data_IF_760795990782
#
_entry.id   IF_760795990782
#
_cell.length_a   1.000
_cell.length_b   1.000
_cell.length_c   1.000
_cell.angle_alpha   90.00
_cell.angle_beta   90.00
_cell.angle_gamma   90.00
#
_symmetry.space_group_name_H-M   'P 1'
#
loop_
_entity.id
_entity.type
_entity.pdbx_description
1 polymer ?
#
# COMPACT_ATOMS: atom_id res chain seq x y z
N UNK A 1 20.96 -18.41 -11.30
CA UNK A 1 20.47 -18.45 -11.07
C UNK A 1 19.60 -18.90 -9.23
N UNK A 2 20.71 -19.44 -8.63
CA UNK A 2 20.88 -19.60 -7.11
C UNK A 2 20.17 -18.34 -6.32
N UNK A 3 20.50 -17.09 -6.64
CA UNK A 3 20.25 -15.99 -6.35
C UNK A 3 19.02 -15.97 -6.37
N UNK A 4 17.98 -15.67 -7.39
CA UNK A 4 17.04 -15.48 -7.62
C UNK A 4 16.11 -16.49 -6.57
N UNK A 5 16.11 -18.17 -6.34
CA UNK A 5 15.40 -19.05 -5.72
C UNK A 5 15.53 -18.33 -3.96
N UNK A 6 16.95 -17.83 -3.66
CA UNK A 6 17.04 -17.56 -2.14
C UNK A 6 16.32 -16.03 -2.55
N UNK A 7 15.87 -15.16 -2.91
CA UNK A 7 15.43 -13.90 -2.92
C UNK A 7 13.92 -14.48 -2.79
N UNK A 8 13.57 -15.16 -3.62
CA UNK A 8 11.50 -15.68 -3.72
C UNK A 8 11.87 -16.38 -2.04
N UNK A 9 12.51 -17.33 -1.64
CA UNK A 9 12.35 -18.14 -0.42
C UNK A 9 12.35 -17.21 0.75
N UNK A 10 13.24 -16.66 0.83
CA UNK A 10 13.40 -14.89 1.98
C UNK A 10 12.30 -14.36 2.41
N UNK A 11 11.47 -13.66 0.54
CA UNK A 11 10.39 -13.55 0.95
C UNK A 11 9.21 -13.96 1.17
N UNK A 12 8.97 -15.47 1.03
CA UNK A 12 8.05 -15.92 1.48
C UNK A 12 7.64 -16.23 2.81
N UNK A 13 9.30 -16.62 3.41
CA UNK A 13 9.51 -16.28 4.85
C UNK A 13 9.33 -15.01 6.07
N UNK A 14 9.53 -13.91 5.06
CA UNK A 14 9.15 -12.63 5.70
C UNK A 14 7.80 -12.57 5.60
N UNK A 15 7.11 -12.43 4.69
CA UNK A 15 5.67 -12.97 4.82
C UNK A 15 4.99 -13.48 5.70
N UNK A 16 5.36 -15.02 6.03
CA UNK A 16 4.75 -15.73 6.86
C UNK A 16 5.33 -15.01 8.68
N UNK A 17 5.94 -14.51 8.55
CA UNK A 17 6.78 -13.57 10.10
C UNK A 17 5.58 -12.36 10.41
N UNK A 18 5.67 -11.68 9.04
CA UNK A 18 4.33 -10.37 9.09
C UNK A 18 3.35 -11.11 9.24
N UNK A 19 2.71 -12.29 9.01
CA UNK A 19 1.43 -13.05 9.54
C UNK A 19 1.47 -13.50 10.87
N UNK A 20 2.23 -13.89 11.03
CA UNK A 20 2.41 -14.32 12.36
C UNK A 20 2.67 -13.44 13.47
N UNK A 21 2.73 -12.17 13.23
CA UNK A 21 3.13 -10.94 14.25
C UNK A 21 1.44 -10.70 14.42
N UNK A 22 0.71 -10.49 13.12
CA UNK A 22 -0.97 -9.89 13.88
C UNK A 22 -1.59 -11.80 14.32
N UNK A 23 -1.31 -13.08 13.72
CA UNK A 23 -1.92 -14.16 13.62
C UNK A 23 -1.72 -14.33 15.68
N UNK A 24 -1.08 -13.91 16.41
CA UNK A 24 -0.88 -14.14 17.49
C UNK A 24 -1.27 -13.20 18.25
N UNK A 25 -1.59 -12.20 17.62
CA UNK A 25 -2.99 -11.23 18.44
C UNK A 25 -3.88 -11.96 18.53
N UNK A 26 -4.43 -13.04 17.96
CA UNK A 26 -5.73 -13.47 18.01
C UNK A 26 -5.65 -14.17 19.41
N UNK A 27 -4.75 -14.87 20.43
CA UNK A 27 -4.55 -15.22 21.45
C UNK A 27 -4.85 -14.06 22.67
N UNK A 28 -4.71 -13.18 22.10
CA UNK A 28 -5.36 -11.88 23.57
C UNK A 28 -6.24 -11.72 22.77
N UNK A 29 -7.02 -12.16 24.34
CA UNK A 29 -8.46 -11.89 24.74
C UNK A 29 -8.72 -10.34 24.40
N UNK A 30 -8.01 -9.38 24.36
CA UNK A 30 -8.21 -7.92 24.64
C UNK A 30 -8.14 -7.37 23.53
N UNK A 31 -7.51 -8.35 22.23
CA UNK A 31 -7.08 -8.06 20.87
C UNK A 31 -8.42 -7.79 20.26
N UNK A 32 -8.38 -6.88 19.27
CA UNK A 32 -9.54 -6.62 18.04
C UNK A 32 -9.85 -7.12 17.40
N UNK A 33 -8.32 -7.76 16.72
CA UNK A 33 -8.91 -8.22 16.20
C UNK A 33 -9.56 -9.66 15.86
N UNK A 34 -10.35 -9.77 14.97
CA UNK A 34 -11.33 -10.77 14.56
C UNK A 34 -10.44 -11.98 13.60
N UNK A 35 -10.10 -11.47 12.31
CA UNK A 35 -9.25 -12.21 11.72
C UNK A 35 -7.85 -12.37 11.29
N UNK A 36 -7.39 -12.97 10.93
CA UNK A 36 -6.17 -12.77 10.07
C UNK A 36 -6.11 -13.72 8.96
N UNK A 37 -5.88 -13.53 7.86
CA UNK A 37 -5.74 -14.21 6.35
C UNK A 37 -4.59 -14.11 5.89
N UNK A 38 -3.79 -15.40 4.93
CA UNK A 38 -2.88 -15.49 4.85
C UNK A 38 -2.98 -15.66 2.87
N UNK A 39 -2.56 -15.32 2.35
CA UNK A 39 -2.82 -15.40 1.06
C UNK A 39 -4.36 -15.32 0.52
N UNK A 40 -4.73 -14.15 0.55
CA UNK A 40 -6.75 -14.03 0.45
C UNK A 40 -6.69 -13.53 -1.01
N UNK A 41 -7.21 -14.70 -1.43
CA UNK A 41 -7.39 -14.62 -3.34
C UNK A 41 -8.24 -13.86 -3.52
N UNK A 42 -9.14 -13.12 -2.78
CA UNK A 42 -10.14 -11.96 -3.63
C UNK A 42 -9.36 -10.89 -4.25
N UNK A 43 -8.53 -10.59 -3.98
CA UNK A 43 -7.46 -9.08 -4.23
C UNK A 43 -6.35 -9.55 -4.67
N UNK A 44 -6.08 -9.53 -6.17
CA UNK A 44 -4.58 -9.70 -6.49
C UNK A 44 -3.69 -8.25 -6.14
N UNK A 45 -2.46 -8.36 -5.25
CA UNK A 45 -1.61 -7.07 -4.93
C UNK A 45 -1.78 -6.75 -4.07
N UNK A 46 -2.99 -6.78 -2.98
CA UNK A 46 -3.21 -6.65 -1.86
C UNK A 46 -3.90 -8.15 -0.70
N UNK A 47 -3.10 -9.04 -1.34
CA UNK A 47 -3.96 -10.28 -0.70
C UNK A 47 -2.50 -11.21 0.05
N UNK A 48 -1.24 -10.45 0.34
CA UNK A 48 -0.54 -11.35 0.84
C UNK A 48 -1.45 -11.76 3.09
N UNK A 49 -1.75 -10.53 3.13
CA UNK A 49 -2.51 -10.69 4.58
C UNK A 49 -3.77 -9.58 4.57
N UNK A 50 -4.31 -10.09 4.93
CA UNK A 50 -5.68 -9.38 5.19
C UNK A 50 -6.30 -9.08 7.20
N UNK A 51 -6.62 -8.22 7.39
CA UNK A 51 -6.93 -8.13 8.58
C UNK A 51 -8.17 -7.83 8.98
N UNK A 52 -9.58 -7.92 9.61
CA UNK A 52 -10.40 -7.66 9.79
C UNK A 52 -10.53 -7.43 11.45
N UNK A 53 -11.58 -6.80 11.87
CA UNK A 53 -11.33 -6.27 13.09
C UNK A 53 -13.45 -6.06 13.65
N UNK A 54 -12.89 -6.62 14.71
CA UNK A 54 -14.12 -6.82 15.40
C UNK A 54 -15.00 -5.36 16.05
N UNK A 55 -14.26 -4.09 15.87
CA UNK A 55 -15.08 -3.08 16.41
C UNK A 55 -14.72 -2.37 15.48
N UNK A 56 -14.13 -2.27 14.15
CA UNK A 56 -13.54 -1.50 13.57
C UNK A 56 -12.02 -1.26 14.79
N UNK A 57 -11.38 -0.68 14.27
CA UNK A 57 -9.62 0.10 13.92
C UNK A 57 -9.89 1.80 14.50
N UNK A 58 -9.32 2.62 15.06
CA UNK A 58 -9.45 4.19 15.32
C UNK A 58 -8.14 3.95 14.06
N UNK A 59 -8.26 5.21 13.08
CA UNK A 59 -7.58 5.54 12.00
C UNK A 59 -7.89 6.90 11.73
N UNK A 60 -6.73 7.82 12.04
CA UNK A 60 -7.33 9.37 11.98
C UNK A 60 -9.22 9.85 12.30
N UNK A 61 -9.46 10.59 11.83
CA UNK A 61 -11.01 10.46 11.60
C UNK A 61 -11.97 9.63 11.56
N UNK A 62 -11.43 8.36 11.38
CA UNK A 62 -12.22 7.38 10.64
C UNK A 62 -12.42 5.95 11.05
N UNK A 63 -13.09 5.19 11.36
CA UNK A 63 -13.25 4.11 11.48
C UNK A 63 -12.92 2.83 10.73
N UNK A 64 -12.16 2.07 10.38
CA UNK A 64 -11.50 0.83 9.19
C UNK A 64 -11.91 -0.26 10.18
N UNK A 65 -12.35 -1.18 9.13
CA UNK A 65 -12.88 -2.98 9.63
C UNK A 65 -12.15 -3.48 8.94
N UNK A 66 -10.88 -3.03 7.96
CA UNK A 66 -10.05 -3.88 7.38
C UNK A 66 -9.11 -3.09 6.95
N UNK A 67 -8.21 -4.42 7.06
CA UNK A 67 -6.31 -4.16 6.61
C UNK A 67 -5.86 -4.73 5.16
N UNK A 68 -5.92 -4.17 4.56
CA UNK A 68 -5.13 -5.24 3.32
C UNK A 68 -3.84 -4.69 3.04
N UNK A 69 -2.85 -5.64 3.51
CA UNK A 69 -1.71 -5.94 3.36
C UNK A 69 -1.03 -6.51 2.01
N UNK A 70 -0.05 -5.57 1.46
CA UNK A 70 1.40 -6.39 0.43
C UNK A 70 2.46 -6.31 1.30
N UNK A 71 2.82 -7.28 0.92
CA UNK A 71 4.38 -7.25 1.91
C UNK A 71 5.33 -7.26 0.44
N UNK A 72 6.59 -6.60 0.77
CA UNK A 72 7.64 -6.58 -0.29
C UNK A 72 8.98 -6.60 0.61
N UNK A 73 9.66 -8.09 0.24
CA UNK A 73 11.06 -8.28 0.99
C UNK A 73 11.97 -8.16 -0.31
N UNK A 74 13.14 -6.98 0.29
CA UNK A 74 14.21 -6.79 -0.95
C UNK A 74 15.31 -7.00 0.07
N UNK A 75 16.30 -8.15 -0.90
CA UNK A 75 17.59 -8.40 0.09
C UNK A 75 18.53 -7.00 0.05
N UNK A 76 18.34 -6.30 -0.53
CA UNK A 76 19.21 -5.12 -0.85
C UNK A 76 18.46 -4.29 -0.37
N UNK A 77 19.41 -3.43 0.80
CA UNK A 77 18.57 -1.81 1.03
C UNK A 77 18.77 -0.87 0.39
N UNK A 78 19.30 -1.23 -0.99
CA UNK A 78 19.72 0.30 -2.09
C UNK A 78 18.19 -0.19 -2.72
N UNK A 79 17.46 -0.89 -2.51
CA UNK A 79 16.33 -0.67 -3.15
C UNK A 79 15.18 0.32 -2.15
N UNK A 80 14.94 1.57 -3.06
CA UNK A 80 14.35 2.25 -2.17
C UNK A 80 12.95 2.67 -2.80
N UNK A 81 11.94 2.97 -2.01
CA UNK A 81 10.67 3.19 -2.51
C UNK A 81 10.78 4.23 -3.62
N UNK A 82 10.03 4.81 -4.31
CA UNK A 82 9.59 5.89 -5.14
C UNK A 82 8.74 6.27 -5.39
N UNK A 83 8.10 7.24 -6.14
CA UNK A 83 6.87 7.74 -6.94
C UNK A 83 6.74 6.33 -8.16
N UNK A 84 7.79 7.04 -9.07
CA UNK A 84 8.18 6.26 -10.11
C UNK A 84 7.64 4.35 -9.79
N UNK A 85 8.58 4.53 -8.87
CA UNK A 85 8.67 2.58 -8.41
C UNK A 85 6.78 2.10 -8.29
N UNK A 86 6.27 2.98 -7.20
CA UNK A 86 4.95 2.37 -7.07
C UNK A 86 3.96 2.53 -8.55
N UNK A 87 4.76 3.35 -9.27
CA UNK A 87 3.93 4.04 -10.99
C UNK A 87 4.61 2.99 -11.99
N UNK A 88 5.44 2.34 -11.69
CA UNK A 88 6.25 0.99 -12.37
C UNK A 88 5.59 -0.07 -12.48
N UNK A 89 4.75 -0.83 -13.14
CA UNK A 89 4.19 -2.38 -13.71
C UNK A 89 5.81 -3.19 -13.13
N UNK A 90 6.71 -3.05 -13.62
CA UNK A 90 8.03 -3.75 -13.43
C UNK A 90 8.21 -4.16 -11.65
N UNK A 91 8.23 -3.37 -11.29
CA UNK A 91 8.29 -3.44 -9.62
C UNK A 91 7.32 -4.37 -8.75
N UNK A 92 6.32 -4.52 -9.10
CA UNK A 92 5.65 -6.34 -8.78
C UNK A 92 5.71 -6.77 -9.91
N UNK A 93 6.63 -7.15 -10.74
CA UNK A 93 6.98 -8.14 -11.85
C UNK A 93 5.77 -8.36 -12.43
N UNK A 94 5.08 -7.37 -12.59
CA UNK A 94 3.99 -7.17 -14.07
C UNK A 94 3.97 -6.55 -15.10
N UNK A 95 3.42 -6.22 -15.97
CA UNK A 95 3.86 -6.13 -17.68
C UNK A 95 3.03 -4.97 -17.93
N UNK A 96 2.03 -4.69 -17.18
CA UNK A 96 0.92 -3.77 -17.53
C UNK A 96 0.31 -2.59 -16.41
N UNK A 97 0.11 -3.27 -15.09
CA UNK A 97 -0.50 -2.79 -14.16
C UNK A 97 0.21 -2.62 -13.30
N UNK A 98 0.65 -1.27 -12.36
CA UNK A 98 1.79 -0.74 -11.02
C UNK A 98 0.80 -1.06 -10.38
N UNK A 99 1.38 -0.92 -9.25
CA UNK A 99 0.77 -0.88 -7.82
C UNK A 99 -0.01 0.05 -7.49
N UNK A 100 0.14 1.17 -7.71
CA UNK A 100 -0.76 2.28 -7.44
C UNK A 100 -2.13 1.84 -8.04
N UNK A 101 -1.64 1.74 -9.92
CA UNK A 101 -3.24 1.27 -10.16
C UNK A 101 -4.10 0.08 -9.92
N UNK A 102 -3.15 -0.91 -9.16
CA UNK A 102 -4.07 -1.81 -8.37
C UNK A 102 -4.54 -1.57 -7.28
N UNK A 103 -4.41 -0.64 -6.44
CA UNK A 103 -5.25 0.07 -5.52
C UNK A 103 -6.24 0.07 -5.76
N UNK A 104 -6.20 1.57 -6.92
CA UNK A 104 -6.89 2.00 -7.43
C UNK A 104 -8.26 1.63 -8.40
N UNK A 105 -8.11 0.04 -8.96
CA UNK A 105 -8.85 -1.27 -9.42
C UNK A 105 -9.50 -1.68 -8.63
N UNK A 106 -8.87 -2.00 -7.15
CA UNK A 106 -9.49 -2.57 -5.86
C UNK A 106 -10.48 -1.67 -5.28
N UNK A 107 -10.03 -0.77 -4.85
CA UNK A 107 -10.91 0.41 -4.44
C UNK A 107 -12.68 0.86 -5.81
N UNK A 108 -11.73 0.73 -6.65
CA UNK A 108 -13.40 0.80 -8.08
C UNK A 108 -14.40 -0.18 -8.31
N UNK A 109 -13.07 -1.53 -7.70
CA UNK A 109 -14.14 -2.72 -7.93
C UNK A 109 -15.26 -2.86 -6.30
N UNK A 110 -15.16 -2.37 -5.55
CA UNK A 110 -16.06 -2.28 -4.38
C UNK A 110 -15.75 -0.72 -3.70
N UNK A 111 -15.99 -0.21 -4.04
CA UNK A 111 -15.65 1.32 -3.23
C UNK A 111 -16.79 1.72 -1.85
N UNK A 112 -17.75 0.69 -1.60
CA UNK A 112 -18.53 0.28 -0.64
C UNK A 112 -17.85 -0.21 0.87
N UNK A 113 -17.03 -1.42 0.42
CA UNK A 113 -16.67 -1.82 1.17
C UNK A 113 -15.10 -1.58 1.19
N UNK A 114 -14.29 -0.84 0.38
CA UNK A 114 -13.32 -0.38 0.74
C UNK A 114 -13.13 1.42 1.44
N UNK A 115 -14.11 1.74 1.62
CA UNK A 115 -14.45 3.43 2.57
C UNK A 115 -14.24 3.09 3.62
N UNK A 116 -14.29 1.90 4.45
CA UNK A 116 -13.96 1.52 5.89
C UNK A 116 -12.72 0.64 5.59
N UNK A 117 -11.54 0.57 4.77
CA UNK A 117 -10.62 -0.05 4.86
C UNK A 117 -9.73 0.69 4.50
N UNK A 118 -8.14 0.07 4.58
CA UNK A 118 -6.34 0.86 4.40
C UNK A 118 -6.41 -0.41 3.52
N UNK A 119 -5.18 0.07 2.11
CA UNK A 119 -3.64 -0.43 2.14
C UNK A 119 -2.74 -0.13 2.47
N UNK A 120 -1.88 -1.45 2.78
CA UNK A 120 -0.59 -0.96 3.46
C UNK A 120 0.34 -1.70 2.47
N UNK A 121 1.59 -1.33 2.57
CA UNK A 121 2.66 -1.74 1.20
C UNK A 121 3.74 -2.40 2.38
N UNK A 122 3.81 -3.32 3.38
CA UNK A 122 4.58 -3.31 4.09
C UNK A 122 5.89 -3.83 3.50
N UNK A 123 7.08 -3.02 3.99
CA UNK A 123 8.30 -3.45 3.09
C UNK A 123 9.42 -2.98 4.26
N UNK A 124 10.34 -3.95 3.40
CA UNK A 124 11.79 -4.02 3.97
C UNK A 124 12.71 -3.02 3.43
N UNK A 125 12.23 -2.10 2.70
CA UNK A 125 12.67 -0.50 1.94
C UNK A 125 12.20 0.44 2.26
N UNK A 126 13.09 1.14 2.81
CA UNK A 126 12.96 2.49 3.13
C UNK A 126 12.46 3.13 1.77
N UNK A 127 11.34 4.78 1.93
CA UNK A 127 11.18 5.64 1.03
C UNK A 127 12.63 6.62 0.70
N UNK A 128 12.79 6.65 -0.28
CA UNK A 128 14.00 7.53 -1.19
C UNK A 128 13.64 8.91 -0.31
N UNK A 129 14.80 9.72 0.31
CA UNK A 129 14.39 10.52 1.13
C UNK A 129 14.14 12.50 0.17
N UNK A 130 14.75 11.99 -0.96
CA UNK A 130 15.12 12.86 -2.32
C UNK A 130 13.30 12.67 -3.34
N UNK A 131 12.90 11.77 -2.90
CA UNK A 131 12.01 11.48 -3.62
C UNK A 131 10.72 12.08 -3.43
N UNK A 132 9.78 12.63 -4.76
CA UNK A 132 8.16 13.37 -4.22
C UNK A 132 8.20 12.50 -3.15
N UNK A 133 7.61 11.33 -2.86
CA UNK A 133 7.14 10.71 -2.27
C UNK A 133 7.29 10.48 -1.00
N UNK A 134 7.95 10.85 -0.50
CA UNK A 134 8.72 11.05 1.03
C UNK A 134 8.06 13.18 1.42
N UNK A 135 8.27 13.60 0.57
CA UNK A 135 7.00 14.45 1.11
C UNK A 135 5.53 14.28 1.03
N UNK A 136 4.83 13.35 0.11
CA UNK A 136 3.62 12.89 0.42
C UNK A 136 3.48 11.67 1.56
N UNK A 137 4.49 11.58 2.62
CA UNK A 137 4.00 10.47 3.49
C UNK A 137 3.86 12.02 4.87
N UNK A 138 3.03 11.31 5.34
CA UNK A 138 2.79 11.35 7.12
C UNK A 138 3.91 10.93 7.92
N UNK A 139 4.68 11.96 8.67
CA UNK A 139 5.65 11.53 9.89
C UNK A 139 4.73 11.01 10.97
N UNK A 140 3.59 10.73 10.97
CA UNK A 140 2.78 10.78 12.58
C UNK A 140 2.84 8.92 12.16
N UNK A 141 2.26 8.47 10.93
CA UNK A 141 1.64 7.46 10.85
C UNK A 141 1.83 6.36 9.38
N UNK A 142 2.24 7.26 8.83
CA UNK A 142 3.30 7.19 7.42
C UNK A 142 2.24 6.62 6.68
N UNK A 143 1.36 7.46 6.16
CA UNK A 143 0.21 7.04 5.19
C UNK A 143 0.27 8.54 4.68
N UNK A 144 0.26 7.74 3.21
CA UNK A 144 -0.03 9.14 2.42
C UNK A 144 -1.08 9.86 2.16
N UNK A 145 -0.57 11.54 2.39
CA UNK A 145 -1.28 12.69 2.83
C UNK A 145 -1.81 13.51 1.55
N UNK A 146 -2.77 13.12 0.52
CA UNK A 146 -3.26 13.50 -0.68
C UNK A 146 -3.53 14.96 -0.61
N UNK A 147 -3.96 15.36 0.80
CA UNK A 147 -4.28 16.93 0.90
C UNK A 147 -2.63 17.90 -0.01
N UNK A 148 -1.71 17.56 0.48
CA UNK A 148 -0.17 17.89 0.12
C UNK A 148 -0.54 17.90 -1.47
N UNK A 149 -0.94 17.41 -2.43
CA UNK A 149 -1.27 17.09 -3.73
C UNK A 149 -1.85 18.68 -4.02
N UNK A 150 -3.08 19.40 -3.02
CA UNK A 150 -3.51 20.44 -3.46
C UNK A 150 -2.71 21.55 -2.76
N UNK A 151 -1.73 21.54 -2.51
CA UNK A 151 -0.50 22.87 -2.52
C UNK A 151 -0.49 23.29 -3.55
N UNK A 152 -0.19 22.24 -4.95
CA UNK A 152 0.18 23.14 -6.27
C UNK A 152 -0.87 23.77 -6.85
N UNK A 153 -1.25 25.14 -6.96
CA UNK A 153 -2.23 26.09 -7.52
C UNK A 153 -2.39 25.96 -9.25
N UNK A 154 -1.12 25.59 -9.54
CA UNK A 154 -1.07 25.69 -10.80
C UNK A 154 0.02 24.33 -11.68
N UNK A 155 -0.83 23.87 -12.89
CA UNK A 155 -0.51 23.11 -13.87
C UNK A 155 1.08 22.60 -13.49
N UNK A 156 2.04 24.15 -13.37
CA UNK A 156 3.23 23.55 -13.62
C UNK A 156 4.36 23.79 -12.73
N UNK A 157 2.99 23.75 -11.00
CA UNK A 157 4.08 23.48 -9.88
C UNK A 157 4.39 22.13 -9.70
N UNK A 158 5.51 21.46 -8.47
CA UNK A 158 5.61 20.25 -8.61
C UNK A 158 4.42 19.51 -8.23
N UNK A 159 3.79 19.68 -7.29
CA UNK A 159 2.54 18.92 -6.71
C UNK A 159 1.50 19.24 -8.08
N UNK A 160 1.31 20.13 -8.91
CA UNK A 160 0.35 20.10 -10.14
C UNK A 160 0.92 19.11 -11.19
N UNK A 161 2.51 18.93 -11.42
CA UNK A 161 2.58 18.00 -12.30
C UNK A 161 2.22 16.77 -11.83
N UNK A 162 2.55 16.62 -10.48
CA UNK A 162 2.33 14.97 -10.16
C UNK A 162 0.73 14.69 -10.11
N UNK A 163 -0.01 15.44 -9.74
CA UNK A 163 -1.34 15.26 -9.96
C UNK A 163 -1.71 14.72 -11.49
N UNK A 164 -0.93 15.36 -12.25
CA UNK A 164 -1.60 15.07 -14.05
C UNK A 164 -0.73 13.87 -14.54
N UNK A 165 0.40 13.58 -13.86
CA UNK A 165 0.82 12.49 -14.03
C UNK A 165 0.36 11.13 -13.40
N UNK A 166 -0.27 11.45 -11.71
CA UNK A 166 -0.99 10.49 -11.48
C UNK A 166 -2.34 10.22 -12.22
N UNK A 167 -3.01 11.21 -12.50
CA UNK A 167 -4.71 11.05 -12.97
C UNK A 167 -4.15 10.52 -14.59
N UNK A 168 -2.84 10.59 -15.08
CA UNK A 168 -3.14 9.60 -16.34
C UNK A 168 -2.19 8.39 -16.32
N UNK A 169 -1.48 7.98 -15.48
CA UNK A 169 -1.13 6.99 -15.30
C UNK A 169 -2.26 5.81 -14.42
N UNK A 170 -2.89 6.60 -13.70
CA UNK A 170 -4.18 5.80 -12.37
C UNK A 170 -5.39 5.59 -13.61
N UNK A 171 -5.43 5.92 -14.79
CA UNK A 171 -6.60 6.14 -15.41
C UNK A 171 -8.35 7.42 -14.46
N UNK A 172 -7.38 8.42 -13.61
CA UNK A 172 -8.52 8.57 -12.81
C UNK A 172 -8.69 10.09 -12.69
N UNK A 173 -9.96 10.99 -12.64
CA UNK A 173 -10.26 12.07 -12.68
C UNK A 173 -9.77 13.12 -11.35
N UNK A 174 -9.04 13.85 -11.70
CA UNK A 174 -9.06 14.70 -10.72
C UNK A 174 -9.21 15.16 -9.56
N UNK A 175 -10.71 14.97 -9.55
CA UNK A 175 -11.50 14.68 -8.30
C UNK A 175 -11.44 13.07 -8.03
N UNK A 176 -11.22 12.44 -8.39
CA UNK A 176 -11.10 10.86 -8.01
C UNK A 176 -9.93 10.71 -6.85
N UNK A 177 -8.82 11.74 -7.35
CA UNK A 177 -7.77 11.33 -6.72
C UNK A 177 -8.07 11.87 -5.41
N UNK A 178 -8.75 12.62 -5.09
CA UNK A 178 -9.03 12.92 -3.53
C UNK A 178 -10.54 12.32 -2.42
N UNK A 179 -10.81 11.87 -3.46
CA UNK A 179 -12.18 11.03 -2.89
C UNK A 179 -11.81 9.46 -2.18
#
# INVERSE_FOLDING_TARGET
>A
MANGIVARDCGIEYQALVFWEYALELFDAQSNIETVSYEYAEYKSFDDIVIAYKNGKAFRDTTINTEYIQVKFHMKQENEITMDGLLDPSNINAKKISFLQNAVNAYKKDAKKYGESIFVLYSTSTVRHEDILNELISNVDNTFDLEKLKDGKTENSQMGKLRKTLCGQLSIKENELFE
#
